data_IF_287180976801
#
_entry.id   IF_287180976801
#
_cell.length_a   1.000
_cell.length_b   1.000
_cell.length_c   1.000
_cell.angle_alpha   90.00
_cell.angle_beta   90.00
_cell.angle_gamma   90.00
#
_symmetry.space_group_name_H-M   'P 1'
#
loop_
_entity.id
_entity.type
_entity.pdbx_description
1 polymer ?
#
# COMPACT_ATOMS: atom_id res chain seq x y z
N UNK A 1 45.41 82.86 6.93
CA UNK A 1 44.99 81.55 7.45
C UNK A 1 43.66 81.05 7.87
N UNK A 2 42.79 81.23 7.04
CA UNK A 2 41.63 81.36 6.89
C UNK A 2 41.28 79.74 7.19
N UNK A 3 40.32 79.38 8.36
CA UNK A 3 39.49 77.81 8.29
C UNK A 3 38.48 78.40 7.79
N UNK A 4 38.05 77.33 7.00
CA UNK A 4 36.30 77.50 6.65
C UNK A 4 36.23 76.27 7.16
N UNK A 5 34.91 76.39 8.08
CA UNK A 5 34.12 75.56 8.74
C UNK A 5 32.94 74.85 7.80
N UNK A 6 32.98 73.31 7.79
CA UNK A 6 32.13 72.58 6.88
C UNK A 6 30.98 72.71 7.80
N UNK A 7 29.92 73.26 6.82
CA UNK A 7 28.26 72.66 7.73
C UNK A 7 28.05 71.35 7.18
N UNK A 8 27.50 70.08 8.06
CA UNK A 8 26.91 69.41 7.74
C UNK A 8 25.69 69.23 7.84
N UNK A 9 24.33 69.29 6.63
CA UNK A 9 23.18 69.59 6.96
C UNK A 9 22.58 68.09 6.54
N UNK A 10 22.25 67.41 7.80
CA UNK A 10 21.41 65.80 8.55
C UNK A 10 20.16 66.01 7.65
N UNK A 11 19.72 65.34 6.71
CA UNK A 11 18.35 65.58 6.06
C UNK A 11 18.09 64.24 7.12
N UNK A 12 17.00 64.56 7.89
CA UNK A 12 15.84 63.91 8.12
C UNK A 12 14.89 63.06 7.34
N UNK A 13 15.26 62.20 6.60
CA UNK A 13 14.33 61.48 6.07
C UNK A 13 12.97 60.85 6.58
N UNK A 14 11.81 61.28 6.17
CA UNK A 14 10.40 60.43 6.81
C UNK A 14 10.57 59.28 6.71
N UNK A 15 10.39 58.91 8.41
CA UNK A 15 9.79 57.43 8.35
C UNK A 15 8.96 57.10 7.33
N UNK A 16 8.77 56.11 6.79
CA UNK A 16 7.79 55.48 6.50
C UNK A 16 6.71 54.97 7.39
N UNK A 17 6.15 54.75 8.08
CA UNK A 17 5.05 54.30 8.68
C UNK A 17 4.98 53.15 7.62
N UNK A 18 4.62 51.72 7.22
CA UNK A 18 4.54 50.88 6.99
C UNK A 18 3.16 50.78 7.48
N UNK A 19 2.27 50.73 6.68
CA UNK A 19 0.40 50.82 7.25
C UNK A 19 0.95 49.21 7.17
N UNK A 20 1.24 48.11 8.39
CA UNK A 20 0.43 47.24 8.70
C UNK A 20 -0.63 46.90 7.76
N UNK A 21 -0.85 46.20 6.42
CA UNK A 21 -1.95 45.90 6.14
C UNK A 21 -2.95 44.85 6.90
N UNK A 22 -3.65 45.27 7.77
CA UNK A 22 -4.83 44.58 8.63
C UNK A 22 -4.90 43.15 7.21
N UNK A 23 -4.81 42.10 7.89
CA UNK A 23 -5.28 41.06 7.16
C UNK A 23 -6.60 40.71 7.39
N UNK A 24 -6.94 40.71 6.31
CA UNK A 24 -8.74 40.38 6.15
C UNK A 24 -8.31 38.81 6.39
N UNK A 25 -9.50 38.38 6.79
CA UNK A 25 -9.52 37.13 8.22
C UNK A 25 -9.68 36.28 6.52
N UNK A 26 -8.90 35.07 6.38
CA UNK A 26 -9.53 34.01 5.10
C UNK A 26 -10.65 34.13 5.48
N UNK A 27 -12.02 33.79 4.29
CA UNK A 27 -13.39 33.78 4.44
C UNK A 27 -13.61 32.04 4.56
N UNK A 28 -14.26 31.94 5.63
CA UNK A 28 -15.17 30.82 6.20
C UNK A 28 -16.41 30.38 5.29
N UNK A 29 -16.93 29.26 4.71
CA UNK A 29 -17.91 29.25 4.03
C UNK A 29 -18.58 28.31 4.79
N UNK A 30 -20.03 27.66 5.04
CA UNK A 30 -20.29 27.00 5.74
C UNK A 30 -20.66 26.12 4.51
N UNK A 31 -19.84 25.33 4.15
CA UNK A 31 -19.84 24.50 2.75
C UNK A 31 -18.67 23.20 3.60
N UNK A 32 -19.01 21.53 3.41
CA UNK A 32 -18.28 20.91 4.12
C UNK A 32 -18.10 19.85 3.26
N UNK A 33 -17.30 19.01 2.66
CA UNK A 33 -16.72 17.82 1.76
C UNK A 33 -17.66 16.83 2.53
N UNK A 34 -17.96 15.69 1.79
CA UNK A 34 -18.15 14.43 2.07
C UNK A 34 -17.17 13.31 1.57
N UNK A 35 -16.66 12.76 2.53
CA UNK A 35 -15.93 11.68 2.61
C UNK A 35 -16.31 10.62 2.11
N UNK A 36 -16.14 10.24 0.55
CA UNK A 36 -16.31 9.35 -0.38
C UNK A 36 -16.22 8.03 -0.14
N UNK A 37 -15.06 7.88 -0.29
CA UNK A 37 -14.38 6.91 -0.17
C UNK A 37 -13.11 6.66 1.61
N UNK A 38 -13.22 5.44 1.58
CA UNK A 38 -12.48 5.18 2.78
C UNK A 38 -12.73 5.81 4.40
N UNK A 39 -11.70 5.71 5.30
CA UNK A 39 -10.45 5.79 4.97
C UNK A 39 -9.90 4.22 4.66
N UNK A 40 -8.84 3.95 4.25
CA UNK A 40 -8.20 2.41 4.58
C UNK A 40 -6.89 2.78 4.81
N UNK A 41 -6.22 1.82 5.57
CA UNK A 41 -4.61 1.46 5.15
C UNK A 41 -3.83 0.50 4.59
N UNK A 42 -2.83 0.92 3.63
CA UNK A 42 -1.68 0.73 2.89
C UNK A 42 -0.51 0.78 3.27
N UNK A 43 0.10 0.27 2.53
CA UNK A 43 1.84 0.57 3.12
C UNK A 43 2.50 0.50 4.52
N UNK A 44 1.59 -0.02 5.60
CA UNK A 44 1.55 -0.16 6.46
C UNK A 44 3.31 -0.98 6.92
N UNK A 45 4.00 -0.83 7.73
CA UNK A 45 5.26 -1.47 8.12
C UNK A 45 5.54 -1.42 9.78
N UNK A 46 6.68 -1.01 10.20
CA UNK A 46 7.35 -1.39 11.64
C UNK A 46 7.31 0.42 12.14
N UNK A 47 7.37 1.13 11.20
CA UNK A 47 7.70 2.83 11.41
C UNK A 47 6.93 3.40 10.56
N UNK A 48 6.05 2.78 9.72
CA UNK A 48 5.21 3.84 8.45
C UNK A 48 3.83 3.01 8.09
N UNK A 49 2.72 4.32 8.10
CA UNK A 49 1.56 3.80 7.63
C UNK A 49 0.83 4.77 6.84
N UNK A 50 0.41 4.40 5.70
CA UNK A 50 -0.11 5.20 4.68
C UNK A 50 -1.73 5.28 4.93
N UNK A 51 -2.64 6.21 4.92
CA UNK A 51 -3.93 6.19 5.30
C UNK A 51 -4.83 7.33 3.76
N UNK A 52 -5.46 6.24 3.22
CA UNK A 52 -5.96 7.15 1.95
C UNK A 52 -7.30 6.90 1.99
N UNK A 53 -7.95 8.05 2.23
CA UNK A 53 -9.49 8.56 1.25
C UNK A 53 -9.64 9.26 0.16
N UNK A 54 -11.11 9.51 -0.16
CA UNK A 54 -11.30 10.80 -0.42
C UNK A 54 -12.41 11.28 -0.96
N UNK A 55 -12.79 12.75 -1.00
CA UNK A 55 -13.72 13.49 -1.18
C UNK A 55 -14.46 13.76 -2.86
N UNK A 56 -15.66 14.27 -2.37
CA UNK A 56 -16.65 14.85 -3.44
C UNK A 56 -15.99 16.19 -3.73
N UNK A 57 -15.41 16.78 -3.28
CA UNK A 57 -15.27 18.07 -3.35
C UNK A 57 -13.36 18.38 -3.01
N UNK A 58 -12.70 19.48 -3.47
CA UNK A 58 -11.29 19.44 -3.45
C UNK A 58 -11.40 20.27 -2.16
N UNK A 59 -10.42 19.69 -1.17
CA UNK A 59 -10.16 19.96 0.20
C UNK A 59 -8.73 19.70 0.80
N UNK A 60 -7.94 20.28 1.74
CA UNK A 60 -6.89 19.77 2.32
C UNK A 60 -6.97 18.63 3.09
N UNK A 61 -6.40 17.92 3.28
CA UNK A 61 -6.34 16.88 4.13
C UNK A 61 -5.20 17.13 5.19
N UNK A 62 -5.81 16.12 6.17
CA UNK A 62 -4.74 16.30 7.44
C UNK A 62 -5.24 14.65 8.08
N UNK A 63 -4.34 14.09 9.26
CA UNK A 63 -4.53 12.94 10.02
C UNK A 63 -4.15 13.41 11.55
N UNK A 64 -5.33 13.26 12.50
CA UNK A 64 -4.70 13.85 13.57
C UNK A 64 -4.61 11.92 14.25
N UNK A 65 -3.47 11.59 14.90
CA UNK A 65 -3.08 10.50 15.44
C UNK A 65 -2.68 10.64 16.89
N UNK A 66 -2.13 9.46 17.42
CA UNK A 66 -1.40 8.85 18.26
C UNK A 66 -1.54 7.39 19.02
N UNK A 67 -0.29 7.38 19.47
CA UNK A 67 -0.43 6.32 20.23
C UNK A 67 -1.23 5.79 21.46
N UNK A 68 -2.03 4.58 21.69
CA UNK A 68 -2.93 4.09 22.66
C UNK A 68 -4.31 4.82 22.05
N UNK A 69 -4.66 5.66 21.35
CA UNK A 69 -6.06 5.99 20.72
C UNK A 69 -5.68 7.72 21.15
N UNK A 70 -4.77 8.32 22.07
CA UNK A 70 -4.43 9.47 21.96
C UNK A 70 -4.18 10.16 20.37
N UNK A 71 -5.06 11.39 20.25
CA UNK A 71 -4.91 11.96 19.08
C UNK A 71 -4.25 13.37 18.94
N UNK A 72 -2.98 13.30 19.64
CA UNK A 72 -2.43 14.45 19.75
C UNK A 72 -1.12 15.04 18.61
N UNK A 73 -0.78 14.22 17.79
CA UNK A 73 -0.29 14.52 16.77
C UNK A 73 -1.04 14.81 15.93
N UNK A 74 -0.15 15.33 14.82
CA UNK A 74 -0.64 16.04 13.14
C UNK A 74 0.34 15.07 12.11
N UNK A 75 -0.56 14.81 11.41
CA UNK A 75 0.30 14.38 10.43
C UNK A 75 -0.45 15.52 8.88
N UNK A 76 0.19 16.23 8.38
CA UNK A 76 -0.15 16.82 6.85
C UNK A 76 0.71 16.47 6.07
N UNK A 77 -0.05 16.23 4.17
CA UNK A 77 0.90 15.90 3.61
C UNK A 77 1.79 17.55 3.03
N UNK A 78 2.50 17.31 1.99
CA UNK A 78 2.97 18.53 1.55
C UNK A 78 3.89 18.32 0.61
N UNK A 79 4.14 18.96 -0.77
CA UNK A 79 4.78 18.54 -2.30
C UNK A 79 5.52 19.84 -2.28
N UNK A 80 6.92 19.89 -1.83
CA UNK A 80 7.56 21.05 -2.66
C UNK A 80 7.45 22.22 -1.53
N UNK A 81 6.78 22.02 -0.65
CA UNK A 81 6.83 22.65 0.73
C UNK A 81 4.86 23.76 0.07
N UNK A 82 4.23 23.35 -0.48
CA UNK A 82 2.66 23.44 -0.77
C UNK A 82 2.12 22.35 -0.11
N UNK A 83 1.22 22.31 0.42
CA UNK A 83 0.10 21.63 0.81
C UNK A 83 -0.90 20.98 -0.63
N UNK A 84 -0.71 19.79 -0.83
CA UNK A 84 -2.39 19.35 -1.92
C UNK A 84 -3.37 19.51 -1.56
N UNK A 85 -4.11 19.93 -2.56
CA UNK A 85 -5.55 20.30 -2.48
C UNK A 85 -6.01 19.50 -3.92
N UNK A 86 -6.96 18.67 -3.26
CA UNK A 86 -7.57 17.88 -4.39
C UNK A 86 -9.48 16.64 -3.74
N UNK A 87 -9.16 16.29 -4.12
CA UNK A 87 -10.10 14.97 -4.33
C UNK A 87 -10.22 13.47 -3.31
N UNK A 88 -8.93 13.47 -3.74
CA UNK A 88 -7.84 12.12 -3.49
C UNK A 88 -6.93 12.80 -2.24
N UNK A 89 -7.15 12.19 -0.99
CA UNK A 89 -6.20 12.29 0.14
C UNK A 89 -5.05 11.57 0.22
N UNK A 90 -3.75 11.45 0.34
CA UNK A 90 -3.00 10.03 1.09
C UNK A 90 -2.20 11.13 2.24
N UNK A 91 -2.02 10.28 3.08
CA UNK A 91 -1.42 10.91 4.11
C UNK A 91 -0.48 9.55 5.15
N UNK A 92 0.82 9.85 4.64
CA UNK A 92 1.93 9.23 5.39
C UNK A 92 2.56 9.31 6.29
N UNK A 93 2.10 8.48 7.77
CA UNK A 93 2.66 8.59 9.04
C UNK A 93 3.88 7.51 9.37
N UNK A 94 4.85 8.84 9.90
CA UNK A 94 6.66 8.08 9.63
C UNK A 94 6.95 8.44 11.42
N UNK A 95 8.05 7.85 11.34
CA UNK A 95 8.39 7.70 13.07
C UNK A 95 7.58 7.41 14.15
N UNK A 96 6.89 6.14 13.56
CA UNK A 96 6.40 5.25 14.58
C UNK A 96 6.74 3.93 14.99
N UNK A 97 6.40 3.70 16.02
CA UNK A 97 6.66 2.60 16.65
C UNK A 97 6.50 0.85 16.58
N UNK A 98 7.39 0.32 16.57
CA UNK A 98 6.70 -1.17 16.24
C UNK A 98 6.14 -1.58 16.71
N UNK A 99 4.93 -2.64 16.57
CA UNK A 99 4.09 -3.04 17.62
C UNK A 99 2.98 -2.12 18.21
N UNK A 100 2.90 -1.13 17.61
CA UNK A 100 2.24 -0.13 18.98
C UNK A 100 0.77 -0.22 17.93
N UNK A 101 -0.16 0.06 18.80
CA UNK A 101 -1.49 0.45 18.54
C UNK A 101 -2.07 1.90 18.09
N UNK A 102 -2.32 2.44 17.30
CA UNK A 102 -2.32 3.59 17.08
C UNK A 102 -3.72 4.41 16.45
N UNK A 103 -4.13 5.05 17.42
CA UNK A 103 -5.59 5.61 16.93
C UNK A 103 -5.17 6.40 16.24
N UNK A 104 -6.19 6.85 14.98
CA UNK A 104 -6.66 8.29 13.79
C UNK A 104 -8.17 8.55 13.59
N UNK A 105 -7.82 9.67 13.25
CA UNK A 105 -9.11 10.44 12.48
C UNK A 105 -8.26 11.04 11.28
N UNK A 106 -9.26 11.08 10.04
CA UNK A 106 -8.86 11.62 9.09
C UNK A 106 -9.86 13.34 9.09
N UNK A 107 -9.29 14.23 8.66
CA UNK A 107 -9.92 15.34 8.84
C UNK A 107 -9.56 15.46 6.80
N UNK A 108 -10.76 16.66 6.01
CA UNK A 108 -10.42 17.37 4.79
C UNK A 108 -11.52 18.20 5.22
N UNK A 109 -10.48 19.69 4.92
CA UNK A 109 -11.15 20.67 5.04
C UNK A 109 -11.42 20.79 3.46
N UNK A 110 -12.49 21.51 3.65
CA UNK A 110 -12.79 21.95 1.89
C UNK A 110 -11.92 23.07 1.72
N UNK A 111 -11.57 23.22 0.28
CA UNK A 111 -10.90 24.38 -0.40
C UNK A 111 -12.11 24.88 -1.45
N UNK A 112 -13.33 25.99 -1.20
CA UNK A 112 -13.98 26.31 -1.99
C UNK A 112 -13.38 26.99 -2.77
N UNK A 113 -12.18 28.08 -2.94
CA UNK A 113 -11.93 28.58 -4.10
C UNK A 113 -9.59 28.69 -3.44
N UNK A 114 -9.21 28.12 -4.50
CA UNK A 114 -7.64 28.69 -4.29
C UNK A 114 -7.52 29.60 -5.22
N UNK A 115 -7.41 31.00 -4.10
CA UNK A 115 -6.96 32.31 -4.63
C UNK A 115 -5.31 32.16 -4.14
N UNK A 116 -4.52 33.04 -5.45
CA UNK A 116 -3.22 33.29 -5.34
C UNK A 116 -3.21 33.88 -3.51
N UNK A 117 -3.70 34.69 -3.17
CA UNK A 117 -3.78 35.30 -1.92
C UNK A 117 -5.38 35.27 -1.42
N UNK A 118 -5.33 34.44 -0.04
CA UNK A 118 -6.33 34.62 0.85
C UNK A 118 -7.47 33.12 0.12
N UNK A 119 -7.13 32.26 0.42
CA UNK A 119 -7.88 31.16 -0.24
C UNK A 119 -9.51 31.16 0.35
N UNK A 120 -10.46 30.69 -0.11
CA UNK A 120 -11.65 30.71 0.35
C UNK A 120 -11.51 29.46 0.89
N UNK A 121 -11.80 29.10 2.30
CA UNK A 121 -11.56 27.35 3.10
C UNK A 121 -13.74 27.46 3.13
N UNK A 122 -13.78 25.92 3.41
CA UNK A 122 -14.92 25.56 3.98
C UNK A 122 -14.83 25.13 5.68
N UNK A 123 -16.05 23.95 5.98
CA UNK A 123 -15.62 23.41 7.08
C UNK A 123 -14.72 22.21 6.86
N UNK A 124 -14.34 21.57 8.62
CA UNK A 124 -13.97 20.28 8.00
C UNK A 124 -14.98 19.13 7.73
N UNK A 125 -14.88 18.37 7.07
CA UNK A 125 -15.21 16.56 7.26
C UNK A 125 -14.43 15.62 7.86
N UNK A 126 -14.48 14.56 8.78
CA UNK A 126 -14.07 14.11 9.41
C UNK A 126 -14.90 12.74 9.70
N UNK A 127 -13.58 11.58 9.65
CA UNK A 127 -13.92 9.97 9.56
C UNK A 127 -12.72 9.76 11.14
N UNK A 128 -13.73 8.95 12.11
CA UNK A 128 -12.71 8.31 12.96
C UNK A 128 -13.56 8.72 14.20
N UNK A 129 -13.20 7.63 15.74
CA UNK A 129 -11.71 7.81 15.28
C UNK A 129 -11.54 6.06 15.23
N UNK A 130 -10.55 5.38 14.33
CA UNK A 130 -10.30 4.76 13.97
C UNK A 130 -8.86 3.91 14.65
N UNK A 131 -8.26 2.74 14.18
CA UNK A 131 -7.29 2.73 14.92
C UNK A 131 -6.62 1.10 13.96
N UNK A 132 -5.00 0.87 14.25
CA UNK A 132 -4.41 0.56 13.21
C UNK A 132 -3.11 0.13 13.83
N UNK A 133 -2.78 -1.11 14.52
CA UNK A 133 -1.30 -1.85 14.87
C UNK A 133 0.19 -1.83 13.99
N UNK A 134 1.14 -1.22 13.99
CA UNK A 134 2.21 -1.20 13.05
C UNK A 134 2.69 -2.37 13.55
N UNK A 135 3.47 -3.23 12.08
CA UNK A 135 4.07 -4.51 12.19
C UNK A 135 4.96 -4.18 12.83
N UNK A 136 5.80 -5.83 13.84
CA UNK A 136 7.07 -5.59 14.31
C UNK A 136 7.59 -7.01 13.96
N UNK A 137 8.74 -7.14 13.46
CA UNK A 137 9.18 -8.10 12.95
C UNK A 137 9.60 -8.95 13.92
N UNK A 138 9.79 -8.37 15.28
CA UNK A 138 10.07 -9.03 16.49
C UNK A 138 8.94 -10.02 17.23
N UNK A 139 7.70 -9.73 16.92
CA UNK A 139 6.79 -10.22 17.73
C UNK A 139 6.33 -11.74 17.45
N UNK A 140 6.08 -12.79 18.58
CA UNK A 140 6.26 -14.33 18.62
C UNK A 140 5.71 -14.97 17.34
N UNK A 141 4.34 -13.85 16.73
CA UNK A 141 3.09 -14.57 16.02
C UNK A 141 2.78 -13.61 15.16
N UNK A 142 1.77 -13.83 13.76
CA UNK A 142 1.58 -13.23 13.27
C UNK A 142 0.33 -14.03 12.70
N UNK A 143 -1.16 -13.47 12.19
CA UNK A 143 -1.95 -13.91 11.50
C UNK A 143 -2.54 -12.93 10.02
N UNK A 144 -2.43 -13.44 9.20
CA UNK A 144 -2.84 -12.59 7.86
C UNK A 144 -3.55 -13.94 7.01
N UNK A 145 -4.26 -13.32 6.09
CA UNK A 145 -4.96 -13.66 5.11
C UNK A 145 -4.80 -13.32 3.93
N UNK A 146 -5.12 -13.92 2.55
CA UNK A 146 -4.49 -13.94 0.82
C UNK A 146 -6.06 -14.39 0.72
N UNK A 147 -6.75 -13.73 -0.30
CA UNK A 147 -7.06 -13.66 -1.26
C UNK A 147 -6.68 -12.95 -3.13
N UNK A 148 -7.37 -13.65 -3.64
CA UNK A 148 -6.99 -13.79 -5.53
C UNK A 148 -8.11 -13.46 -6.45
N UNK A 149 -7.81 -12.95 -7.52
CA UNK A 149 -8.37 -13.24 -8.73
C UNK A 149 -9.37 -12.90 -8.47
N UNK A 150 -10.28 -12.04 -7.86
CA UNK A 150 -11.62 -11.69 -7.79
C UNK A 150 -12.03 -11.05 -9.17
N UNK A 151 -11.71 -10.43 -10.38
CA UNK A 151 -11.93 -10.05 -11.75
C UNK A 151 -13.40 -9.34 -11.36
N UNK A 152 -13.31 -8.19 -10.39
CA UNK A 152 -14.34 -7.42 -10.58
C UNK A 152 -15.94 -7.53 -10.70
N UNK A 153 -15.72 -9.49 -9.93
CA UNK A 153 -17.01 -10.00 -9.29
C UNK A 153 -17.17 -9.61 -7.81
N UNK A 154 -18.03 -8.35 -7.22
CA UNK A 154 -18.34 -7.96 -6.07
C UNK A 154 -19.10 -9.35 -5.04
N UNK A 155 -20.06 -10.17 -6.11
CA UNK A 155 -20.44 -11.04 -5.33
C UNK A 155 -19.16 -11.92 -4.88
N UNK A 156 -18.72 -12.49 -5.35
CA UNK A 156 -17.40 -13.11 -5.00
C UNK A 156 -16.39 -12.70 -3.70
N UNK A 157 -16.47 -11.00 -4.11
CA UNK A 157 -15.66 -10.33 -3.14
C UNK A 157 -16.08 -10.19 -1.50
N UNK A 158 -17.50 -10.17 -1.70
CA UNK A 158 -18.91 -10.09 -0.66
C UNK A 158 -18.40 -11.55 0.18
N UNK A 159 -18.50 -12.96 -0.51
CA UNK A 159 -18.36 -14.33 -0.18
C UNK A 159 -17.18 -14.50 0.61
N UNK A 160 -16.08 -13.77 -0.16
CA UNK A 160 -14.49 -14.07 0.56
C UNK A 160 -14.47 -13.24 1.81
N UNK A 161 -14.87 -12.00 1.73
CA UNK A 161 -15.35 -11.29 2.95
C UNK A 161 -16.11 -11.69 4.41
N UNK A 162 -17.27 -12.60 4.00
CA UNK A 162 -17.73 -13.62 4.61
C UNK A 162 -17.17 -14.91 5.55
N UNK A 163 -15.68 -15.00 4.43
CA UNK A 163 -15.58 -16.30 4.65
C UNK A 163 -13.93 -15.96 5.49
N UNK A 164 -13.40 -14.92 5.87
CA UNK A 164 -12.44 -14.23 6.56
C UNK A 164 -13.37 -14.21 8.51
N UNK A 165 -12.08 -14.57 9.06
CA UNK A 165 -12.22 -14.46 10.48
C UNK A 165 -11.17 -12.76 10.77
N UNK A 166 -11.64 -12.01 10.41
CA UNK A 166 -11.15 -10.79 10.29
C UNK A 166 -11.24 -10.55 12.19
N UNK A 167 -11.26 -11.12 12.94
CA UNK A 167 -11.27 -10.64 14.25
C UNK A 167 -9.35 -11.77 14.44
N UNK A 168 -9.29 -12.84 13.95
CA UNK A 168 -7.70 -13.20 13.87
C UNK A 168 -7.17 -12.50 12.83
N UNK A 169 -7.72 -11.68 11.70
CA UNK A 169 -6.62 -11.25 10.65
C UNK A 169 -6.02 -9.80 10.41
N UNK A 170 -4.61 -10.16 11.01
CA UNK A 170 -3.85 -8.20 11.14
C UNK A 170 -4.07 -7.53 9.86
N UNK A 171 -4.14 -8.23 9.12
CA UNK A 171 -3.85 -7.44 7.65
C UNK A 171 -4.58 -8.78 6.62
N UNK A 172 -4.59 -8.29 5.59
CA UNK A 172 -5.34 -8.55 3.95
C UNK A 172 -4.46 -8.51 2.90
N UNK A 173 -4.03 -9.38 2.60
CA UNK A 173 -3.13 -9.64 1.04
C UNK A 173 -4.06 -9.34 -0.18
N UNK A 174 -3.87 -8.93 -0.94
CA UNK A 174 -4.39 -9.40 -2.43
C UNK A 174 -3.52 -9.53 -3.21
N UNK A 175 -3.89 -10.77 -3.47
CA UNK A 175 -2.34 -11.28 -4.87
C UNK A 175 -2.80 -10.72 -6.03
N UNK A 176 -3.48 -10.05 -6.42
CA UNK A 176 -3.70 -9.35 -7.72
C UNK A 176 -5.08 -9.83 -8.31
N UNK A 177 -5.08 -9.24 -10.16
CA UNK A 177 -6.09 -9.91 -10.51
C UNK A 177 -7.85 -9.29 -9.98
N UNK A 178 -7.60 -8.12 -9.35
CA UNK A 178 -8.95 -7.82 -8.70
C UNK A 178 -9.49 -7.34 -10.02
N UNK A 179 -9.19 -7.14 -11.21
CA UNK A 179 -9.65 -6.34 -12.29
C UNK A 179 -9.38 -7.03 -13.40
N UNK A 180 -10.85 -7.23 -14.84
CA UNK A 180 -10.17 -7.77 -15.92
C UNK A 180 -9.17 -6.75 -16.65
N UNK A 181 -9.50 -5.62 -16.61
CA UNK A 181 -8.24 -4.14 -17.20
C UNK A 181 -9.85 -3.04 -15.96
N UNK A 182 -8.54 -2.18 -15.98
CA UNK A 182 -9.28 -0.60 -15.33
C UNK A 182 -8.95 0.11 -16.34
N UNK A 183 -10.55 0.98 -16.67
CA UNK A 183 -10.99 1.61 -17.89
C UNK A 183 -11.38 2.89 -16.91
N UNK A 184 -11.96 3.01 -15.85
CA UNK A 184 -12.10 4.83 -14.87
C UNK A 184 -11.87 4.46 -12.98
N UNK A 185 -11.81 5.17 -12.39
CA UNK A 185 -11.82 5.68 -11.36
C UNK A 185 -13.04 4.75 -10.73
N UNK A 186 -14.37 5.14 -11.30
CA UNK A 186 -15.52 4.61 -10.56
C UNK A 186 -15.63 2.80 -10.80
N UNK A 187 -14.94 2.89 -11.85
CA UNK A 187 -14.70 1.24 -11.77
C UNK A 187 -14.13 0.58 -10.95
N UNK A 188 -12.57 1.52 -10.69
CA UNK A 188 -11.91 0.82 -9.80
C UNK A 188 -12.85 0.91 -8.19
N UNK A 189 -13.60 1.69 -7.69
CA UNK A 189 -14.36 2.12 -6.37
C UNK A 189 -15.08 1.02 -6.68
N UNK A 190 -16.32 0.94 -7.30
CA UNK A 190 -17.23 0.07 -7.30
C UNK A 190 -17.44 -1.44 -7.71
N UNK A 191 -15.79 -1.66 -8.55
CA UNK A 191 -15.90 -3.25 -9.04
C UNK A 191 -15.10 -4.01 -7.66
N UNK A 192 -14.34 -3.28 -6.80
CA UNK A 192 -13.36 -3.57 -6.26
C UNK A 192 -12.68 -3.18 -4.63
N UNK A 193 -12.58 -1.97 -4.55
CA UNK A 193 -12.51 -0.98 -3.69
C UNK A 193 -13.03 -1.12 -2.12
N UNK A 194 -14.69 -0.42 -2.80
CA UNK A 194 -15.88 -0.28 -1.98
C UNK A 194 -16.02 -1.44 -1.23
N UNK A 195 -16.24 -3.10 -2.14
CA UNK A 195 -16.73 -4.15 -1.90
C UNK A 195 -15.36 -5.04 -0.80
N UNK A 196 -14.25 -4.32 -1.07
CA UNK A 196 -12.79 -5.11 -0.54
C UNK A 196 -13.02 -4.46 0.56
N UNK A 197 -13.42 -3.04 1.25
CA UNK A 197 -13.35 -2.25 2.22
C UNK A 197 -14.42 -2.38 3.14
N UNK A 198 -15.51 -3.14 2.10
CA UNK A 198 -17.10 -3.47 3.36
C UNK A 198 -16.14 -4.38 4.42
N UNK A 199 -15.50 -5.44 3.69
CA UNK A 199 -15.19 -6.50 5.13
C UNK A 199 -13.40 -5.89 6.02
N UNK A 200 -12.73 -5.06 5.17
CA UNK A 200 -11.78 -5.20 5.56
C UNK A 200 -12.08 -3.80 6.80
N UNK A 201 -12.52 -2.82 6.78
CA UNK A 201 -12.85 -1.79 7.52
C UNK A 201 -11.86 -0.71 7.32
N UNK A 202 -11.80 0.16 8.08
CA UNK A 202 -10.44 0.92 8.27
C UNK A 202 -9.52 0.74 8.98
N UNK A 203 -9.33 -0.28 9.83
CA UNK A 203 -8.81 -0.53 11.02
C UNK A 203 -7.50 -1.49 10.46
N UNK A 204 -7.51 -2.40 9.35
CA UNK A 204 -6.60 -3.08 9.03
C UNK A 204 -5.55 -3.50 7.80
N UNK A 205 -4.88 -3.41 7.45
CA UNK A 205 -3.89 -2.92 6.49
C UNK A 205 -4.23 -3.99 5.14
N UNK A 206 -4.50 -3.07 4.29
CA UNK A 206 -4.58 -3.84 2.62
C UNK A 206 -2.82 -3.78 2.18
N UNK A 207 -2.16 -5.16 2.08
CA UNK A 207 -0.99 -5.48 1.01
C UNK A 207 -1.81 -5.88 -0.47
N UNK A 208 -1.37 -4.98 -1.45
CA UNK A 208 -1.76 -5.20 -2.81
C UNK A 208 -0.64 -5.58 -3.29
N UNK A 209 -0.76 -7.31 -3.94
CA UNK A 209 0.07 -7.39 -4.83
C UNK A 209 -0.02 -7.17 -6.59
N UNK A 210 0.42 -6.69 -7.29
CA UNK A 210 -0.12 -6.57 -8.41
C UNK A 210 -0.12 -7.64 -9.26
N UNK A 211 -1.08 -8.45 -10.38
CA UNK A 211 -1.55 -9.17 -10.84
C UNK A 211 -1.20 -8.56 -12.80
N UNK A 212 -1.46 -9.31 -13.25
CA UNK A 212 -0.93 -9.16 -15.06
C UNK A 212 -2.29 -8.29 -15.64
N UNK A 213 -4.03 -8.57 -14.98
CA UNK A 213 -4.71 -7.84 -15.13
C UNK A 213 -4.71 -5.95 -14.89
N UNK A 214 -3.56 -5.89 -14.18
CA UNK A 214 -3.71 -3.96 -13.21
C UNK A 214 -2.68 -3.74 -13.98
N UNK A 215 -1.99 -3.72 -14.91
CA UNK A 215 -1.66 -3.57 -16.39
C UNK A 215 -2.28 -3.16 -17.59
N UNK A 216 -3.26 -3.20 -17.82
CA UNK A 216 -4.63 -3.10 -18.71
C UNK A 216 -5.73 -1.83 -18.53
N UNK A 217 -5.88 -1.56 -19.65
CA UNK A 217 -7.08 -0.77 -19.31
C UNK A 217 -6.25 0.96 -19.25
N UNK A 218 -6.79 1.98 -19.74
CA UNK A 218 -6.57 3.14 -19.77
C UNK A 218 -6.09 3.93 -18.37
N UNK A 219 -6.80 3.42 -17.42
CA UNK A 219 -6.68 3.85 -16.01
C UNK A 219 -5.59 2.57 -14.89
N UNK A 220 -5.48 1.92 -15.57
CA UNK A 220 -4.08 1.15 -14.59
C UNK A 220 -2.29 1.88 -14.29
N UNK A 221 -2.50 2.79 -15.14
CA UNK A 221 -1.59 3.76 -14.92
C UNK A 221 -1.60 4.73 -13.31
N UNK A 222 -2.64 4.58 -13.32
CA UNK A 222 -3.23 5.33 -12.28
C UNK A 222 -3.23 4.48 -10.60
N UNK A 223 -3.27 3.20 -10.95
CA UNK A 223 -3.55 2.20 -10.01
C UNK A 223 -2.62 2.82 -8.70
N UNK A 224 -1.07 3.05 -8.57
CA UNK A 224 -0.34 3.34 -7.69
C UNK A 224 -1.20 4.81 -7.22
N UNK A 225 -1.95 5.30 -7.28
CA UNK A 225 -2.52 5.98 -6.51
C UNK A 225 -3.24 5.94 -5.51
N UNK A 226 -3.66 5.03 -5.39
CA UNK A 226 -4.88 4.35 -4.86
C UNK A 226 -4.74 3.29 -4.07
N UNK A 227 -3.43 2.18 -4.20
CA UNK A 227 -2.71 1.35 -3.69
C UNK A 227 -1.11 1.89 -3.24
N UNK A 228 -0.69 3.08 -2.70
CA UNK A 228 0.30 3.16 -2.40
C UNK A 228 1.43 2.42 -1.90
N UNK A 229 2.73 1.97 -2.73
CA UNK A 229 3.19 0.68 -1.94
C UNK A 229 4.85 1.43 -1.38
N UNK A 230 5.44 1.02 -0.79
CA UNK A 230 6.64 1.21 0.28
C UNK A 230 7.64 1.84 -1.11
N UNK A 231 8.34 2.63 -0.74
CA UNK A 231 9.22 2.97 -2.04
C UNK A 231 8.54 3.44 -3.12
N UNK A 232 7.59 3.66 -3.53
CA UNK A 232 6.57 3.63 -4.49
C UNK A 232 6.54 2.82 -6.21
N UNK A 233 7.02 1.28 -5.72
CA UNK A 233 7.17 0.08 -6.34
C UNK A 233 6.44 -0.93 -6.18
N UNK A 234 6.03 -1.68 -6.93
CA UNK A 234 5.46 -2.61 -6.41
C UNK A 234 6.27 -3.96 -6.37
N UNK A 235 7.30 -3.96 -6.18
CA UNK A 235 7.99 -4.99 -5.34
C UNK A 235 8.46 -4.37 -3.99
N UNK A 236 8.94 -4.92 -3.16
CA UNK A 236 9.18 -4.73 -1.38
C UNK A 236 9.48 -5.59 -1.09
N UNK A 237 10.26 -5.21 0.58
CA UNK A 237 9.59 -6.85 1.98
C UNK A 237 9.15 -5.81 2.67
N UNK A 238 9.22 -6.85 3.65
CA UNK A 238 8.54 -6.15 5.21
C UNK A 238 8.83 -7.66 6.32
N UNK A 239 8.91 -7.19 7.10
CA UNK A 239 8.97 -8.08 8.45
C UNK A 239 7.43 -7.49 9.28
N UNK A 240 6.66 -8.95 9.25
CA UNK A 240 5.60 -9.20 10.11
C UNK A 240 5.65 -10.56 11.08
N UNK A 241 5.83 -10.02 12.29
CA UNK A 241 6.60 -11.08 13.42
C UNK A 241 7.17 -11.91 12.89
N UNK A 242 7.22 -13.62 12.86
CA UNK A 242 8.55 -14.46 12.61
C UNK A 242 8.66 -14.16 11.07
N UNK A 243 8.01 -13.64 10.10
CA UNK A 243 7.61 -13.59 8.51
C UNK A 243 8.74 -12.64 7.96
N UNK A 244 9.53 -13.14 7.03
CA UNK A 244 10.06 -11.94 6.16
C UNK A 244 9.13 -11.76 5.17
N UNK A 245 7.90 -10.81 4.91
CA UNK A 245 7.70 -11.13 3.61
C UNK A 245 8.21 -10.34 2.55
N UNK A 246 8.55 -10.91 1.20
CA UNK A 246 9.26 -10.58 0.05
C UNK A 246 7.84 -10.43 -0.82
N UNK A 247 7.53 -9.76 -1.68
CA UNK A 247 6.50 -8.98 -2.39
C UNK A 247 7.04 -8.89 -3.79
N UNK A 248 6.01 -9.29 -4.80
CA UNK A 248 6.88 -9.08 -6.22
C UNK A 248 5.90 -8.92 -7.23
N UNK A 249 6.06 -8.35 -8.36
CA UNK A 249 5.25 -8.08 -9.14
C UNK A 249 5.75 -9.24 -10.56
N UNK A 250 4.84 -9.76 -10.82
CA UNK A 250 4.97 -10.51 -11.80
C UNK A 250 5.06 -10.03 -13.60
N UNK A 251 4.87 -8.95 -13.89
CA UNK A 251 4.49 -8.15 -14.74
C UNK A 251 3.08 -8.64 -15.68
N UNK A 252 3.20 -8.41 -16.82
CA UNK A 252 2.32 -9.25 -17.67
C UNK A 252 2.62 -10.72 -18.02
N UNK A 253 1.66 -11.69 -18.98
CA UNK A 253 1.78 -12.86 -18.98
C UNK A 253 2.36 -13.11 -20.41
N UNK A 254 2.74 -11.85 -21.07
CA UNK A 254 3.45 -12.18 -22.46
C UNK A 254 4.32 -11.36 -22.45
N UNK A 255 5.33 -11.20 -23.93
CA UNK A 255 6.13 -10.22 -23.98
C UNK A 255 5.58 -8.65 -24.65
N UNK A 256 6.47 -8.07 -24.40
CA UNK A 256 6.62 -6.40 -24.18
C UNK A 256 6.12 -6.21 -25.74
N UNK A 257 6.54 -6.63 -26.91
CA UNK A 257 6.77 -6.61 -28.02
C UNK A 257 5.24 -7.38 -29.27
N UNK A 258 4.24 -7.96 -28.51
CA UNK A 258 3.08 -8.73 -28.96
C UNK A 258 2.04 -7.53 -28.64
N UNK A 259 1.65 -7.61 -30.22
CA UNK A 259 0.96 -6.50 -30.63
C UNK A 259 -0.25 -5.99 -29.93
N UNK A 260 -1.12 -6.85 -28.95
CA UNK A 260 -2.02 -6.46 -28.25
C UNK A 260 -1.88 -5.59 -27.16
N UNK A 261 -0.57 -5.11 -26.79
CA UNK A 261 0.10 -3.82 -26.11
C UNK A 261 0.38 -2.75 -27.20
N UNK A 262 0.57 -2.70 -28.25
CA UNK A 262 0.80 -1.86 -29.03
C UNK A 262 2.21 -1.10 -28.61
N UNK A 263 3.00 -1.59 -28.16
CA UNK A 263 4.09 -0.79 -28.06
C UNK A 263 4.17 -0.37 -26.70
N UNK A 264 2.84 -0.46 -25.95
CA UNK A 264 2.89 0.47 -24.36
C UNK A 264 3.42 -0.29 -23.15
N UNK A 265 3.90 -1.47 -23.66
CA UNK A 265 4.09 -2.28 -22.34
C UNK A 265 5.78 -2.49 -22.15
N UNK A 266 5.83 -2.45 -20.85
CA UNK A 266 8.05 -2.38 -21.16
C UNK A 266 8.16 -2.97 -19.62
N UNK A 267 7.71 -4.16 -19.53
CA UNK A 267 7.51 -5.23 -18.47
C UNK A 267 8.70 -5.33 -18.11
N UNK A 268 9.53 -6.23 -19.47
CA UNK A 268 10.87 -7.08 -19.39
C UNK A 268 11.92 -5.91 -18.61
N UNK A 269 12.50 -4.66 -18.72
CA UNK A 269 13.48 -3.83 -17.67
C UNK A 269 12.60 -3.65 -16.92
N UNK A 270 11.82 -3.65 -16.57
CA UNK A 270 10.95 -3.31 -14.94
C UNK A 270 11.12 -4.60 -14.28
N UNK A 271 10.88 -6.11 -14.57
CA UNK A 271 11.16 -7.18 -14.13
C UNK A 271 12.83 -7.09 -13.87
N UNK A 272 13.55 -7.06 -14.90
CA UNK A 272 15.55 -6.67 -14.71
C UNK A 272 15.76 -6.06 -13.51
N UNK A 273 15.22 -5.07 -13.65
CA UNK A 273 15.50 -4.34 -11.81
C UNK A 273 14.92 -4.77 -10.78
N UNK A 274 13.79 -5.16 -11.11
CA UNK A 274 13.07 -6.03 -10.06
C UNK A 274 14.08 -7.46 -9.15
N UNK A 275 14.27 -7.77 -10.55
CA UNK A 275 15.66 -9.18 -9.98
C UNK A 275 17.00 -8.60 -9.93
N UNK A 276 17.35 -7.57 -9.83
CA UNK A 276 18.33 -7.26 -9.81
C UNK A 276 18.42 -6.54 -7.75
N UNK A 277 17.37 -5.83 -7.62
CA UNK A 277 16.90 -5.72 -6.02
C UNK A 277 16.60 -6.93 -5.58
N UNK A 278 15.94 -8.17 -6.24
CA UNK A 278 16.07 -9.02 -5.13
C UNK A 278 17.23 -9.79 -4.94
N UNK A 279 18.40 -9.90 -5.65
CA UNK A 279 19.53 -10.43 -5.62
C UNK A 279 20.18 -9.48 -4.45
N UNK A 280 20.05 -8.59 -4.29
CA UNK A 280 20.76 -7.32 -3.70
C UNK A 280 20.31 -7.73 -2.23
N UNK A 281 18.57 -7.42 -2.29
CA UNK A 281 17.95 -7.33 -0.87
C UNK A 281 18.41 -8.92 0.07
N UNK A 282 18.30 -10.06 -0.78
CA UNK A 282 18.73 -11.17 -0.01
C UNK A 282 20.06 -11.85 0.07
N UNK A 283 20.78 -11.00 -0.55
CA UNK A 283 22.31 -10.72 -0.04
C UNK A 283 22.60 -9.50 1.01
N UNK A 284 21.99 -8.70 1.19
CA UNK A 284 22.30 -7.84 2.16
C UNK A 284 21.35 -7.39 3.09
N UNK A 285 20.22 -7.46 3.13
CA UNK A 285 19.09 -7.78 4.40
C UNK A 285 19.53 -8.95 5.25
N UNK A 286 19.99 -8.37 6.24
CA UNK A 286 19.80 -9.56 7.58
C UNK A 286 18.52 -10.26 7.82
N UNK A 287 17.90 -9.42 7.66
CA UNK A 287 16.16 -9.85 8.09
C UNK A 287 15.96 -11.32 7.18
N UNK A 288 16.61 -11.00 5.98
CA UNK A 288 16.26 -12.64 5.59
C UNK A 288 17.19 -14.05 5.80
N UNK A 289 18.26 -13.59 6.63
CA UNK A 289 18.91 -14.78 7.17
C UNK A 289 18.18 -14.94 8.33
N UNK A 290 18.07 -14.31 9.34
CA UNK A 290 17.34 -14.08 10.68
C UNK A 290 16.01 -14.12 10.97
N UNK A 291 14.85 -14.21 9.94
CA UNK A 291 13.48 -14.62 10.43
C UNK A 291 13.15 -16.32 10.24
N UNK A 292 12.53 -16.60 10.83
CA UNK A 292 11.93 -17.72 11.05
C UNK A 292 11.93 -18.63 9.45
N UNK A 293 10.53 -17.71 9.18
CA UNK A 293 10.27 -17.72 7.94
C UNK A 293 10.16 -17.02 6.86
N UNK A 294 10.64 -16.95 5.47
CA UNK A 294 10.35 -16.34 4.16
C UNK A 294 9.71 -16.38 3.49
N UNK A 295 8.95 -15.83 3.00
CA UNK A 295 7.41 -15.90 2.32
C UNK A 295 8.16 -15.24 1.09
N UNK A 296 7.50 -15.66 -0.29
CA UNK A 296 7.59 -14.71 -1.66
C UNK A 296 5.59 -14.65 -1.32
N UNK A 297 5.37 -13.39 -1.59
CA UNK A 297 4.25 -13.15 -2.25
C UNK A 297 3.75 -12.33 -3.67
N UNK A 298 3.52 -13.40 -4.68
CA UNK A 298 3.39 -12.79 -6.31
C UNK A 298 2.13 -13.30 -6.63
N UNK A 299 2.18 -13.17 -8.20
CA UNK A 299 0.79 -13.19 -8.46
C UNK A 299 0.45 -14.43 -9.61
N UNK A 300 1.70 -14.57 -10.61
CA UNK A 300 1.93 -15.28 -11.68
C UNK A 300 2.80 -16.49 -10.93
N UNK A 301 2.35 -18.09 -10.66
CA UNK A 301 2.96 -18.89 -10.18
C UNK A 301 4.50 -19.30 -11.19
N UNK A 302 4.54 -19.02 -12.23
CA UNK A 302 5.67 -19.31 -13.15
C UNK A 302 6.81 -17.98 -13.10
N UNK A 303 6.44 -17.15 -12.38
CA UNK A 303 7.12 -16.18 -12.60
C UNK A 303 7.03 -14.74 -13.26
N UNK A 304 5.78 -15.00 -14.39
CA UNK A 304 5.34 -14.32 -15.29
C UNK A 304 5.94 -14.45 -16.62
N UNK A 305 5.75 -13.65 -17.67
CA UNK A 305 6.63 -13.90 -18.92
C UNK A 305 8.07 -13.13 -18.37
N UNK A 306 9.03 -14.47 -19.25
CA UNK A 306 10.43 -14.00 -19.04
C UNK A 306 11.15 -14.42 -19.95
N UNK A 307 11.79 -13.57 -20.93
CA UNK A 307 12.43 -14.15 -21.88
C UNK A 307 13.47 -15.48 -22.24
N UNK A 308 14.54 -15.25 -21.00
CA UNK A 308 14.77 -16.44 -20.53
C UNK A 308 14.63 -17.50 -19.86
N UNK A 309 13.48 -17.32 -19.48
CA UNK A 309 13.01 -18.30 -18.15
C UNK A 309 13.23 -17.88 -17.11
N UNK A 310 12.00 -19.13 -15.72
CA UNK A 310 12.47 -18.16 -14.43
C UNK A 310 13.81 -18.50 -13.65
N UNK A 311 14.66 -19.28 -14.16
CA UNK A 311 15.73 -19.87 -13.95
C UNK A 311 16.41 -18.75 -12.89
N UNK A 312 16.77 -17.61 -13.11
CA UNK A 312 17.45 -16.72 -12.24
C UNK A 312 17.00 -16.29 -10.77
N UNK A 313 15.25 -15.96 -11.21
CA UNK A 313 14.58 -15.59 -9.89
C UNK A 313 14.28 -16.80 -9.16
N UNK A 314 14.44 -18.40 -9.45
CA UNK A 314 14.24 -19.59 -8.99
C UNK A 314 15.50 -20.25 -8.22
N UNK A 315 16.61 -19.76 -8.70
CA UNK A 315 17.83 -19.52 -8.68
C UNK A 315 18.00 -18.57 -6.82
N UNK A 316 17.55 -17.36 -6.83
CA UNK A 316 17.76 -16.53 -6.41
C UNK A 316 17.11 -17.06 -4.99
N UNK A 317 15.96 -17.18 -5.14
CA UNK A 317 14.51 -18.13 -3.95
C UNK A 317 14.95 -19.44 -3.35
N UNK A 318 16.17 -20.01 -4.17
CA UNK A 318 16.48 -21.20 -3.22
C UNK A 318 17.56 -20.77 -2.83
N UNK A 319 18.34 -20.30 -3.19
CA UNK A 319 19.74 -19.34 -2.44
C UNK A 319 19.30 -18.85 -0.80
N UNK A 320 18.17 -17.78 -1.31
CA UNK A 320 17.51 -17.03 0.10
C UNK A 320 17.43 -18.02 0.75
N UNK A 321 16.93 -18.88 0.81
CA UNK A 321 16.14 -20.57 1.70
C UNK A 321 14.70 -19.74 1.98
N UNK A 322 14.27 -19.54 0.57
CA UNK A 322 12.53 -19.13 0.30
C UNK A 322 12.32 -20.19 1.34
N UNK A 323 10.60 -20.35 2.09
CA UNK A 323 10.06 -21.32 2.87
C UNK A 323 9.03 -21.63 1.69
N UNK A 324 8.38 -20.85 1.69
CA UNK A 324 6.68 -20.54 0.87
C UNK A 324 6.74 -19.50 -0.09
N UNK A 325 6.38 -19.58 -1.39
CA UNK A 325 5.84 -18.83 -2.15
C UNK A 325 4.50 -19.50 -2.22
N UNK A 326 3.36 -17.93 -2.45
CA UNK A 326 2.08 -18.17 -2.40
C UNK A 326 1.39 -16.97 -3.92
N UNK A 327 1.08 -17.96 -4.54
CA UNK A 327 0.41 -17.19 -5.86
C UNK A 327 -1.26 -17.40 -5.91
N UNK A 328 -1.75 -16.62 -7.36
CA UNK A 328 -3.02 -17.03 -7.68
C UNK A 328 -2.64 -17.21 -9.12
N UNK A 329 -3.61 -16.57 -9.74
CA UNK A 329 -3.45 -16.04 -11.10
C UNK A 329 -4.08 -17.62 -12.15
N UNK A 330 -3.94 -18.58 -11.86
CA UNK A 330 -4.75 -20.34 -12.32
C UNK A 330 -6.24 -20.41 -11.62
N UNK A 331 -6.36 -19.39 -11.03
CA UNK A 331 -8.27 -19.33 -10.58
C UNK A 331 -8.80 -20.45 -9.80
N UNK A 332 -7.06 -21.91 -9.69
CA UNK A 332 -7.98 -22.86 -9.24
C UNK A 332 -6.75 -23.07 -8.30
N UNK A 333 -7.14 -23.84 -7.12
CA UNK A 333 -6.04 -24.40 -5.69
C UNK A 333 -5.42 -25.32 -6.81
N UNK A 334 -3.76 -25.14 -6.39
CA UNK A 334 -2.50 -26.26 -6.77
C UNK A 334 -1.36 -25.89 -5.39
N UNK A 335 -1.11 -26.96 -5.05
CA UNK A 335 -0.35 -27.21 -3.73
C UNK A 335 1.23 -27.94 -4.90
N UNK A 336 2.76 -27.62 -4.91
CA UNK A 336 3.62 -28.27 -5.21
C UNK A 336 4.82 -28.06 -3.99
N UNK A 337 5.09 -29.72 -3.55
CA UNK A 337 6.29 -29.49 -2.31
C UNK A 337 7.29 -29.09 -2.97
N UNK A 338 8.26 -28.66 -1.97
CA UNK A 338 9.78 -28.18 -2.59
C UNK A 338 10.45 -29.84 -3.09
N UNK A 339 11.35 -29.99 -4.03
CA UNK A 339 11.50 -31.03 -4.63
C UNK A 339 12.78 -30.69 -5.77
N UNK A 340 13.88 -31.31 -6.03
CA UNK A 340 15.06 -31.56 -7.53
C UNK A 340 13.90 -31.98 -8.52
N UNK A 341 12.74 -32.36 -8.41
CA UNK A 341 11.88 -32.95 -9.54
C UNK A 341 11.35 -31.55 -10.14
N UNK A 342 11.35 -30.70 -9.26
CA UNK A 342 10.58 -29.86 -9.85
C UNK A 342 11.17 -28.22 -9.79
N UNK A 343 12.30 -28.54 -9.39
CA UNK A 343 13.39 -27.66 -9.76
C UNK A 343 13.21 -26.21 -8.73
N UNK A 344 12.66 -26.34 -7.54
CA UNK A 344 12.33 -25.32 -6.54
C UNK A 344 12.86 -25.85 -5.20
N UNK A 345 13.36 -25.13 -4.33
CA UNK A 345 13.62 -25.94 -3.12
C UNK A 345 12.53 -25.46 -2.13
N UNK A 346 11.32 -24.68 -2.25
CA UNK A 346 10.34 -24.11 -1.44
C UNK A 346 8.96 -24.48 -1.88
N UNK A 347 7.88 -24.52 -0.71
CA UNK A 347 7.02 -24.40 -1.32
C UNK A 347 5.86 -23.77 -1.89
N UNK A 348 5.33 -24.19 -2.76
CA UNK A 348 4.95 -23.50 -4.56
C UNK A 348 3.32 -23.95 -3.66
N UNK A 349 2.49 -22.63 -3.19
CA UNK A 349 0.93 -22.61 -3.20
C UNK A 349 0.02 -22.08 -3.81
N UNK A 350 -0.62 -22.21 -4.74
CA UNK A 350 -1.88 -21.40 -5.57
C UNK A 350 -3.05 -21.11 -5.01
N UNK A 351 -3.72 -20.26 -5.06
CA UNK A 351 -4.62 -19.71 -4.68
C UNK A 351 -5.68 -20.18 -5.55
N UNK A 352 -6.83 -20.67 -5.34
CA UNK A 352 -8.01 -20.39 -6.23
C UNK A 352 -8.94 -19.24 -6.06
N UNK A 353 -9.82 -18.99 -6.97
CA UNK A 353 -10.92 -17.59 -6.52
C UNK A 353 -11.75 -17.54 -5.87
N UNK A 354 -12.11 -18.51 -5.35
CA UNK A 354 -13.22 -18.41 -4.21
C UNK A 354 -12.90 -19.46 -3.03
N UNK A 355 -11.45 -18.96 -2.61
CA UNK A 355 -10.81 -19.51 -1.65
C UNK A 355 -10.14 -18.13 -0.63
N UNK A 356 -9.69 -18.73 0.64
CA UNK A 356 -9.00 -17.74 1.38
C UNK A 356 -8.08 -18.90 1.70
N UNK A 357 -7.14 -17.80 2.10
CA UNK A 357 -5.72 -19.04 2.58
C UNK A 357 -5.74 -17.92 3.97
N UNK A 358 -5.37 -18.72 5.05
CA UNK A 358 -5.39 -17.63 5.92
C UNK A 358 -3.84 -18.43 6.39
N UNK A 359 -2.70 -17.86 7.03
CA UNK A 359 -1.39 -17.94 7.43
C UNK A 359 -1.58 -17.44 9.18
N UNK A 360 -0.91 -18.59 9.43
CA UNK A 360 -0.95 -18.61 11.12
C UNK A 360 0.83 -18.59 11.45
N UNK A 361 1.99 -17.62 11.44
CA UNK A 361 2.91 -18.02 11.95
C UNK A 361 3.34 -17.86 13.69
N UNK A 362 3.91 -18.88 14.36
CA UNK A 362 4.72 -18.50 15.43
C UNK A 362 6.48 -18.41 15.12
N UNK A 363 7.29 -18.32 15.98
CA UNK A 363 8.26 -18.32 16.04
C UNK A 363 9.09 -20.04 15.73
N UNK A 364 8.29 -20.96 15.45
CA UNK A 364 8.68 -22.17 15.47
C UNK A 364 7.55 -23.00 13.97
N UNK A 365 6.44 -23.07 13.81
CA UNK A 365 5.70 -22.96 12.63
C UNK A 365 4.81 -21.84 12.28
N UNK A 366 5.10 -22.26 10.39
CA UNK A 366 4.27 -21.75 9.32
C UNK A 366 3.40 -22.50 9.05
N UNK A 367 1.97 -21.69 9.32
CA UNK A 367 0.91 -22.81 9.02
C UNK A 367 0.23 -22.12 8.11
N UNK A 368 -0.50 -22.70 7.04
CA UNK A 368 -1.46 -22.03 5.90
C UNK A 368 -2.74 -23.23 6.13
N UNK A 369 -3.67 -22.57 6.06
CA UNK A 369 -5.40 -23.00 5.89
C UNK A 369 -5.64 -22.31 4.97
N UNK A 370 -6.09 -23.49 3.77
CA UNK A 370 -6.84 -22.26 2.50
C UNK A 370 -8.44 -23.13 2.64
N UNK A 371 -9.31 -22.55 3.21
CA UNK A 371 -10.86 -22.47 2.85
C UNK A 371 -11.57 -21.86 1.67
N UNK A 372 -12.61 -22.72 1.27
CA UNK A 372 -13.56 -22.15 0.28
C UNK A 372 -14.46 -21.50 0.76
N UNK A 373 -14.96 -20.69 -0.09
CA UNK A 373 -15.95 -19.69 0.62
C UNK A 373 -17.38 -20.44 1.35
N UNK A 374 -17.38 -21.58 0.76
CA UNK A 374 -18.29 -22.89 1.43
C UNK A 374 -17.98 -23.21 2.64
N UNK A 375 -16.86 -22.97 3.67
CA UNK A 375 -16.39 -23.42 4.93
C UNK A 375 -15.43 -24.51 4.51
N UNK A 376 -15.42 -25.33 3.67
CA UNK A 376 -14.76 -26.50 3.50
C UNK A 376 -13.55 -26.09 3.15
N UNK A 377 -12.60 -26.84 4.45
CA UNK A 377 -10.85 -26.56 4.59
C UNK A 377 -10.39 -27.74 2.86
N UNK A 378 -9.70 -26.70 2.13
CA UNK A 378 -9.40 -27.14 0.92
C UNK A 378 -8.17 -27.86 1.17
N UNK A 379 -7.09 -27.75 2.16
CA UNK A 379 -5.59 -27.70 2.14
C UNK A 379 -4.92 -27.23 3.54
N UNK A 380 -4.22 -27.79 4.37
CA UNK A 380 -3.25 -27.15 5.63
C UNK A 380 -1.85 -27.63 5.23
N UNK A 381 -1.00 -26.92 5.06
CA UNK A 381 -0.06 -26.82 4.88
C UNK A 381 1.07 -26.47 6.39
N UNK A 382 1.87 -27.14 7.00
CA UNK A 382 2.43 -26.91 8.34
C UNK A 382 4.08 -27.49 7.44
N UNK A 383 5.04 -25.45 8.16
CA UNK A 383 5.74 -25.53 7.72
C UNK A 383 7.04 -25.29 9.38
N UNK A 384 7.43 -26.49 9.46
CA UNK A 384 8.33 -25.89 10.88
C UNK A 384 9.58 -25.31 10.83
N UNK A 385 9.67 -24.62 11.83
CA UNK A 385 11.40 -23.63 11.42
C UNK A 385 12.50 -24.62 11.05
N UNK A 386 13.05 -24.14 10.17
CA UNK A 386 14.29 -24.97 9.62
C UNK A 386 15.84 -24.91 10.80
#
# INVERSE_FOLDING_TARGET
MIRRALLLAFALLPAATSARAQSEPFRVFDTRPVITEGPYLVATGETTATIVWFTDTPSQAKVLYGAGGDLSEIAEPQVDGLVPVGTRHVVQLESLSPGTTYGYEVVATRVVKLNAYWPDKGLDARSGPHRFTTLDGRNPSVSFTLITDTHEDTERIRRLNQAIDWEATEFLVHLGDAFDWIDTEEQLFRAWLRPTLAGLGPDKPLVFVRGNHELRGPFARRLRDYVPTPEGRFYYARDAGPVHLIVLDTGEDKADDTNVYAELNRTSPYRADELAWLKEHVATDARVAEAPFRVILMHQPDWGWLQDGPGPWVETANEAGIDLVMAGHRHRFSYTPPGPDVGHLYHLLVLGQDQVARVDATTEELRVTVTGVDGEVVHTLSIPRR
#
